data_IF_144165959176
#
_entry.id   IF_144165959176
#
_cell.length_a   1.000
_cell.length_b   1.000
_cell.length_c   1.000
_cell.angle_alpha   90.00
_cell.angle_beta   90.00
_cell.angle_gamma   90.00
#
_symmetry.space_group_name_H-M   'P 1'
#
loop_
_entity.id
_entity.type
_entity.pdbx_description
1 polymer ?
#
# COMPACT_ATOMS: atom_id res chain seq x y z
N UNK A 1 10.29 -11.85 18.59
CA UNK A 1 9.18 -12.56 19.65
C UNK A 1 7.96 -12.33 18.71
N UNK A 2 7.75 -13.70 18.42
CA UNK A 2 6.56 -13.67 17.76
C UNK A 2 4.97 -13.74 18.65
N UNK A 3 4.40 -12.35 18.66
CA UNK A 3 3.19 -12.01 19.17
C UNK A 3 2.01 -12.85 18.83
N UNK A 4 1.14 -13.91 19.33
CA UNK A 4 -0.53 -13.98 18.85
C UNK A 4 -1.08 -12.89 18.34
N UNK A 5 -0.93 -12.63 17.14
CA UNK A 5 -1.99 -11.50 16.64
C UNK A 5 -3.36 -11.38 17.06
N UNK A 6 -3.51 -10.48 17.74
CA UNK A 6 -5.16 -10.55 18.08
C UNK A 6 -5.91 -10.46 16.74
N UNK A 7 -6.58 -11.45 15.99
CA UNK A 7 -7.60 -11.56 15.00
C UNK A 7 -8.67 -10.45 14.62
N UNK A 8 -8.87 -9.76 15.98
CA UNK A 8 -10.03 -8.86 15.81
C UNK A 8 -9.36 -6.97 15.71
N UNK A 9 -7.81 -6.88 15.63
CA UNK A 9 -7.16 -5.77 15.62
C UNK A 9 -7.61 -6.17 13.89
N UNK A 10 -7.46 -5.05 12.90
CA UNK A 10 -7.50 -4.58 11.99
C UNK A 10 -6.20 -4.77 11.05
N UNK A 11 -5.30 -3.93 11.57
CA UNK A 11 -3.41 -4.85 11.29
C UNK A 11 -3.11 -4.48 12.73
N UNK A 12 -1.84 -5.03 12.61
CA UNK A 12 -0.71 -4.97 13.55
C UNK A 12 0.94 -4.17 12.46
N UNK A 13 1.80 -3.45 13.12
CA UNK A 13 2.74 -3.21 13.07
C UNK A 13 3.44 -3.30 14.28
N UNK A 14 4.84 -3.19 14.21
CA UNK A 14 5.93 -3.56 15.21
C UNK A 14 5.36 -2.33 16.35
N UNK A 15 6.07 -2.41 17.52
CA UNK A 15 5.98 -1.11 18.47
C UNK A 15 7.74 -0.70 18.74
N UNK A 16 8.42 -1.73 18.56
CA UNK A 16 9.65 -1.63 18.60
C UNK A 16 10.60 -0.40 17.96
N UNK A 17 11.39 0.82 18.84
CA UNK A 17 12.24 1.78 18.34
C UNK A 17 13.76 1.45 18.25
N UNK A 18 14.12 0.32 17.61
CA UNK A 18 15.41 0.07 17.65
C UNK A 18 15.62 0.58 16.34
N UNK A 19 14.96 0.54 15.65
CA UNK A 19 15.40 1.09 13.77
C UNK A 19 14.80 2.72 13.55
N UNK A 20 15.65 3.63 14.66
CA UNK A 20 15.49 4.64 14.74
C UNK A 20 15.73 5.23 13.36
N UNK A 21 15.18 5.89 12.88
CA UNK A 21 16.16 7.11 11.48
C UNK A 21 15.42 8.57 12.00
N UNK A 22 16.64 9.54 12.47
CA UNK A 22 17.12 10.60 12.40
C UNK A 22 15.83 11.40 11.14
N UNK A 23 14.98 12.46 11.37
CA UNK A 23 13.98 12.63 10.01
C UNK A 23 14.96 13.60 9.27
N UNK A 24 15.55 14.75 10.28
CA UNK A 24 16.17 15.62 9.81
C UNK A 24 17.87 14.91 8.56
N UNK A 25 18.13 13.94 9.30
CA UNK A 25 19.58 12.74 8.30
C UNK A 25 19.21 12.49 7.49
N UNK A 26 17.41 11.72 7.33
CA UNK A 26 16.65 10.89 6.48
C UNK A 26 16.80 12.15 5.42
N UNK A 27 15.94 12.81 5.69
CA UNK A 27 15.59 13.83 4.49
C UNK A 27 17.18 14.28 3.65
N UNK A 28 18.29 14.62 4.24
CA UNK A 28 19.41 15.19 3.99
C UNK A 28 19.89 13.84 2.89
N UNK A 29 20.02 12.81 3.72
CA UNK A 29 20.73 11.43 2.81
C UNK A 29 19.50 11.11 1.78
N UNK A 30 18.57 11.26 1.31
CA UNK A 30 17.77 10.87 0.27
C UNK A 30 17.48 12.10 -0.40
N UNK A 31 18.21 13.76 -0.25
CA UNK A 31 18.33 14.77 -0.97
C UNK A 31 18.01 14.75 -2.50
N UNK A 32 18.51 14.04 -3.17
CA UNK A 32 18.35 13.71 -4.48
C UNK A 32 17.40 12.94 -4.91
N UNK A 33 16.85 12.30 -3.99
CA UNK A 33 15.78 11.48 -4.07
C UNK A 33 14.30 12.13 -4.50
N UNK A 34 13.57 12.25 -5.42
CA UNK A 34 12.25 13.08 -5.94
C UNK A 34 11.37 12.86 -4.76
N UNK A 35 11.32 11.21 -3.96
CA UNK A 35 10.26 11.03 -3.32
C UNK A 35 10.49 11.70 -1.90
N UNK A 36 11.53 11.87 -1.76
CA UNK A 36 11.80 12.66 -0.24
C UNK A 36 11.41 14.24 -0.32
N UNK A 37 11.38 14.59 -1.41
CA UNK A 37 11.17 16.18 -1.30
C UNK A 37 9.92 16.27 -0.51
N UNK A 38 9.76 17.68 0.48
CA UNK A 38 8.79 17.87 1.08
C UNK A 38 8.18 17.07 2.10
N UNK A 39 9.04 15.83 2.18
CA UNK A 39 8.55 14.26 2.91
C UNK A 39 7.92 15.02 4.53
N UNK A 40 8.79 16.19 4.95
CA UNK A 40 8.27 16.17 7.03
C UNK A 40 6.92 17.12 6.54
N UNK A 41 7.05 18.30 5.59
CA UNK A 41 5.67 18.97 5.58
C UNK A 41 4.25 18.10 5.51
N UNK A 42 4.39 17.08 4.57
CA UNK A 42 3.22 16.34 3.94
C UNK A 42 2.99 15.27 5.11
N UNK A 43 4.22 14.33 5.82
CA UNK A 43 3.82 13.32 6.77
C UNK A 43 2.99 13.98 7.86
N UNK A 44 3.67 15.46 8.38
CA UNK A 44 2.66 16.51 9.33
C UNK A 44 1.61 17.07 8.72
N UNK A 45 1.35 16.68 7.59
CA UNK A 45 -0.32 17.26 6.84
C UNK A 45 -1.29 15.74 6.97
N UNK A 46 -0.41 14.87 7.21
CA UNK A 46 -0.96 13.67 7.11
C UNK A 46 -1.49 12.87 8.53
N UNK A 47 -0.51 13.48 9.59
CA UNK A 47 -0.59 13.21 10.94
C UNK A 47 -1.48 13.76 11.49
N UNK A 48 -1.84 15.20 10.92
CA UNK A 48 -2.63 16.62 12.08
C UNK A 48 -4.02 15.96 11.97
N UNK A 49 -4.64 15.40 10.54
CA UNK A 49 -6.27 15.46 11.26
C UNK A 49 -6.30 14.07 12.27
N UNK A 50 -5.59 12.62 12.25
CA UNK A 50 -5.54 11.80 13.45
C UNK A 50 -5.35 11.96 14.45
N UNK A 51 -4.23 12.90 14.97
CA UNK A 51 -4.02 13.98 16.10
C UNK A 51 -4.68 14.57 16.67
N UNK A 52 -5.72 15.20 16.26
CA UNK A 52 -6.77 15.78 15.86
C UNK A 52 -7.94 15.44 16.84
N UNK A 53 -8.25 14.17 16.07
CA UNK A 53 -9.08 13.43 16.50
C UNK A 53 -8.64 12.60 18.15
N UNK A 54 -7.46 12.56 18.27
CA UNK A 54 -7.13 12.10 19.61
C UNK A 54 -6.85 13.09 21.03
N UNK A 55 -6.99 14.09 20.16
CA UNK A 55 -7.67 15.44 20.93
C UNK A 55 -9.03 15.57 21.09
N UNK A 56 -9.95 14.74 20.68
CA UNK A 56 -11.17 15.46 20.25
C UNK A 56 -11.31 17.35 20.27
N UNK A 57 -10.68 17.48 19.21
CA UNK A 57 -10.75 18.60 19.01
C UNK A 57 -12.07 18.36 17.55
N UNK A 58 -12.59 19.24 18.04
CA UNK A 58 -14.04 19.36 16.90
C UNK A 58 -13.47 19.82 15.42
N UNK A 59 -13.42 19.00 14.99
CA UNK A 59 -12.57 19.79 13.47
C UNK A 59 -14.53 20.16 12.85
N UNK A 60 -14.16 21.01 12.22
CA UNK A 60 -15.70 21.63 11.78
C UNK A 60 -15.51 21.23 10.47
N UNK A 61 -16.05 20.36 9.71
CA UNK A 61 -15.89 20.01 8.53
C UNK A 61 -14.95 20.28 7.73
N UNK A 62 -14.21 19.02 7.47
CA UNK A 62 -12.83 18.66 6.29
C UNK A 62 -13.05 17.16 6.17
N UNK A 63 -13.62 16.40 5.22
CA UNK A 63 -13.77 15.33 4.99
C UNK A 63 -12.29 14.47 4.95
N UNK A 64 -11.91 13.16 5.56
CA UNK A 64 -10.92 12.54 4.82
C UNK A 64 -10.32 12.65 3.75
N UNK A 65 -10.86 12.92 2.40
CA UNK A 65 -11.06 12.88 1.13
C UNK A 65 -10.40 14.24 0.49
N UNK A 66 -10.52 15.30 1.31
CA UNK A 66 -10.07 16.56 0.72
C UNK A 66 -8.67 17.07 0.70
N UNK A 67 -7.98 16.23 1.68
CA UNK A 67 -6.49 16.94 2.08
C UNK A 67 -5.94 17.50 0.65
N UNK A 68 -5.79 17.23 -0.78
CA UNK A 68 -5.23 16.97 -1.87
C UNK A 68 -5.63 17.96 -2.99
N UNK A 69 -6.45 18.70 -2.05
CA UNK A 69 -7.02 19.83 -3.26
C UNK A 69 -6.77 21.13 -2.70
N UNK A 70 -6.13 21.60 -1.62
CA UNK A 70 -5.90 22.40 -0.38
C UNK A 70 -4.40 23.42 -1.24
N UNK A 71 -4.22 23.34 -2.25
CA UNK A 71 -2.74 24.35 -2.77
C UNK A 71 -2.90 25.37 -3.68
N UNK A 72 -3.88 25.97 -3.35
CA UNK A 72 -4.13 27.29 -4.33
C UNK A 72 -4.61 28.50 -3.83
N UNK A 73 -3.88 28.71 -3.13
CA UNK A 73 -3.66 30.45 -2.61
C UNK A 73 -2.05 30.67 -2.07
N UNK A 74 -1.68 31.82 -2.18
CA UNK A 74 -0.48 32.68 -1.52
C UNK A 74 -0.54 32.57 -0.15
N UNK A 75 -2.00 33.29 0.03
CA UNK A 75 -2.12 33.97 1.50
C UNK A 75 -2.46 32.02 2.66
N UNK A 76 -3.04 30.67 2.08
CA UNK A 76 -3.35 30.33 2.85
C UNK A 76 -1.53 29.19 3.16
N UNK A 77 -0.94 29.54 2.14
CA UNK A 77 0.84 28.99 3.16
C UNK A 77 1.35 29.57 4.00
N UNK A 78 0.92 30.34 4.98
CA UNK A 78 1.51 31.06 6.14
C UNK A 78 0.27 30.30 7.12
N UNK A 79 -0.84 29.94 6.95
CA UNK A 79 -1.63 29.02 7.58
C UNK A 79 -1.33 27.90 8.07
N UNK A 80 -1.41 27.47 6.63
CA UNK A 80 -0.85 26.19 6.83
C UNK A 80 0.33 25.75 7.03
N UNK A 81 1.31 26.27 7.20
CA UNK A 81 2.57 26.42 8.10
C UNK A 81 2.12 26.73 9.22
N UNK A 82 1.53 27.21 10.12
CA UNK A 82 1.17 27.13 11.52
C UNK A 82 0.22 26.11 11.30
N UNK A 83 -0.41 25.68 11.08
CA UNK A 83 -1.12 24.23 11.27
C UNK A 83 -0.32 22.94 10.99
N UNK A 84 0.71 23.38 10.52
CA UNK A 84 1.90 21.96 10.66
C UNK A 84 2.79 22.19 12.05
N UNK A 85 3.12 23.43 12.22
CA UNK A 85 3.72 23.51 13.37
C UNK A 85 2.86 22.73 14.65
N UNK A 86 1.71 23.09 14.48
CA UNK A 86 0.73 22.23 15.88
C UNK A 86 1.65 20.93 15.66
N UNK A 87 2.50 19.98 15.08
CA UNK A 87 2.25 18.45 15.06
C UNK A 87 3.80 18.65 15.27
N UNK A 88 4.46 17.97 16.55
CA UNK A 88 5.72 17.83 16.66
C UNK A 88 6.09 16.39 17.01
N UNK A 89 7.42 16.21 16.45
CA UNK A 89 8.01 14.64 16.38
C UNK A 89 8.61 14.70 17.80
N UNK A 90 8.22 13.64 18.77
CA UNK A 90 9.36 13.48 19.67
C UNK A 90 10.29 13.10 18.97
N UNK A 91 11.83 14.04 19.49
CA UNK A 91 13.06 13.49 19.37
C UNK A 91 13.46 13.65 17.93
N UNK A 92 12.62 14.69 17.08
CA UNK A 92 12.87 14.58 15.84
C UNK A 92 12.70 13.39 15.04
N UNK A 93 12.67 11.68 15.36
CA UNK A 93 12.84 10.98 14.55
C UNK A 93 11.49 10.36 14.23
N UNK A 94 11.78 9.16 13.03
CA UNK A 94 10.40 7.78 12.84
C UNK A 94 11.24 6.58 13.32
N UNK A 95 10.46 6.07 13.42
CA UNK A 95 10.80 4.22 13.68
C UNK A 95 10.35 3.68 12.19
N UNK A 96 11.37 3.19 11.82
CA UNK A 96 10.87 2.12 10.83
C UNK A 96 10.72 0.42 11.00
N UNK A 97 9.53 -0.20 10.48
CA UNK A 97 9.41 -1.48 10.47
C UNK A 97 9.60 -2.37 9.52
N UNK A 98 10.13 -3.67 9.29
CA UNK A 98 10.15 -4.46 8.18
C UNK A 98 8.58 -5.20 7.76
N UNK A 99 7.86 -5.28 8.67
CA UNK A 99 6.37 -6.27 8.14
C UNK A 99 5.65 -5.42 8.86
N UNK A 100 4.38 -5.13 7.82
CA UNK A 100 2.97 -4.60 8.00
C UNK A 100 1.84 -5.82 8.19
N UNK A 101 1.23 -6.57 8.45
CA UNK A 101 0.13 -7.51 9.01
C UNK A 101 -0.85 -6.51 8.41
N UNK A 102 -1.68 -7.74 7.73
CA UNK A 102 -3.53 -6.64 7.98
C UNK A 102 -4.17 -7.41 8.06
N UNK A 103 -5.26 -8.26 8.75
CA UNK A 103 -6.28 -8.45 8.96
C UNK A 103 -7.63 -8.18 7.84
N UNK A 104 -8.47 -9.19 7.91
CA UNK A 104 -9.35 -8.49 6.70
C UNK A 104 -10.36 -10.17 6.49
N UNK A 105 -11.45 -9.85 6.53
CA UNK A 105 -12.51 -10.86 6.58
C UNK A 105 -12.95 -10.83 4.94
N UNK A 106 -12.80 -12.30 4.95
CA UNK A 106 -13.56 -13.03 3.48
C UNK A 106 -14.93 -12.86 3.36
N UNK A 107 -15.08 -12.98 1.90
CA UNK A 107 -16.54 -12.96 1.53
C UNK A 107 -17.35 -14.10 2.29
N UNK A 108 -16.46 -15.42 2.85
CA UNK A 108 -17.49 -15.86 3.28
C UNK A 108 -17.49 -16.36 5.21
N UNK A 109 -17.01 -14.97 5.68
CA UNK A 109 -17.01 -14.41 6.70
C UNK A 109 -15.59 -15.05 7.66
N UNK A 110 -14.95 -15.62 6.85
CA UNK A 110 -13.11 -16.08 7.85
C UNK A 110 -12.89 -15.26 7.96
N UNK A 111 -11.59 -14.98 8.51
CA UNK A 111 -10.58 -14.28 9.20
C UNK A 111 -9.34 -14.89 7.82
N UNK A 112 -8.75 -13.87 7.40
CA UNK A 112 -7.89 -13.76 6.44
C UNK A 112 -6.26 -12.65 7.07
N UNK A 113 -5.09 -12.76 6.55
CA UNK A 113 -4.21 -12.12 6.88
C UNK A 113 -3.01 -12.09 5.39
N UNK A 114 -2.55 -10.87 5.30
CA UNK A 114 -2.00 -10.51 4.47
C UNK A 114 -0.42 -9.78 5.00
N UNK A 115 0.67 -10.11 4.88
CA UNK A 115 2.16 -9.69 5.14
C UNK A 115 2.38 -8.88 4.14
N UNK A 116 2.55 -7.39 4.06
CA UNK A 116 3.12 -6.69 3.44
C UNK A 116 4.58 -6.58 4.02
N UNK A 117 6.23 -6.74 2.99
CA UNK A 117 6.82 -6.38 2.88
C UNK A 117 7.95 -5.64 2.26
N UNK A 118 8.20 -3.75 2.28
CA UNK A 118 8.60 -3.11 0.91
C UNK A 118 10.03 -3.35 0.41
N UNK A 119 10.46 -4.68 1.43
CA UNK A 119 11.77 -5.41 0.30
C UNK A 119 11.21 -6.40 -0.46
N UNK A 120 10.34 -6.91 -0.38
CA UNK A 120 9.93 -7.60 -1.19
C UNK A 120 8.85 -7.71 -2.34
N UNK A 121 8.48 -8.91 -3.11
CA UNK A 121 7.40 -8.55 -4.05
C UNK A 121 5.91 -8.72 -3.64
N UNK A 122 6.15 -8.73 -2.33
CA UNK A 122 4.57 -8.43 -1.52
C UNK A 122 4.97 -7.32 -0.84
N UNK A 123 4.73 -5.72 -1.54
CA UNK A 123 4.78 -4.77 -1.28
C UNK A 123 3.37 -4.00 -2.09
N UNK A 124 3.06 -4.47 -2.65
CA UNK A 124 1.42 -4.02 -3.52
C UNK A 124 0.21 -3.48 -2.43
N UNK A 125 -0.37 -2.96 -2.43
CA UNK A 125 -2.07 -2.68 -1.13
C UNK A 125 -2.96 -1.82 -2.47
N UNK A 126 -4.22 -2.81 -1.50
CA UNK A 126 -5.21 -2.02 -2.02
C UNK A 126 -6.00 -1.07 -1.19
N UNK A 127 -6.77 0.01 -1.32
CA UNK A 127 -7.36 0.88 -0.98
C UNK A 127 -8.61 0.90 -1.70
N UNK A 128 -9.53 1.91 -0.35
CA UNK A 128 -11.21 2.12 -1.42
C UNK A 128 -10.47 3.61 -2.05
N UNK A 129 -10.97 3.48 -3.80
CA UNK A 129 -11.17 4.79 -4.44
C UNK A 129 -12.59 5.56 -3.71
N UNK A 130 -12.40 7.16 -3.86
CA UNK A 130 -13.55 8.15 -3.90
C UNK A 130 -14.67 7.65 -4.76
N UNK A 131 -15.53 7.83 -4.10
CA UNK A 131 -16.82 7.59 -4.80
C UNK A 131 -17.49 7.97 -6.51
N UNK A 132 -16.69 8.91 -6.64
CA UNK A 132 -16.83 9.46 -8.02
C UNK A 132 -15.71 8.91 -8.72
N UNK A 133 -14.77 8.17 -8.37
CA UNK A 133 -13.70 6.95 -9.27
C UNK A 133 -14.23 6.22 -10.09
N UNK A 134 -13.89 5.86 -11.43
CA UNK A 134 -14.60 5.24 -12.77
C UNK A 134 -13.93 3.60 -11.95
N UNK A 135 -13.10 3.21 -11.06
CA UNK A 135 -12.32 2.33 -10.49
C UNK A 135 -12.81 2.29 -8.89
N UNK A 136 -12.98 1.38 -8.36
CA UNK A 136 -13.23 1.18 -6.84
C UNK A 136 -12.25 1.25 -6.07
N UNK A 137 -11.15 1.15 -6.30
CA UNK A 137 -9.97 0.81 -5.48
C UNK A 137 -8.43 1.83 -6.11
N UNK A 138 -7.83 2.16 -5.09
CA UNK A 138 -6.77 2.37 -5.66
C UNK A 138 -5.40 1.74 -5.03
N UNK A 139 -4.50 1.70 -5.59
CA UNK A 139 -3.13 0.90 -5.14
C UNK A 139 -1.85 1.48 -5.11
N UNK A 140 -1.17 1.22 -4.54
CA UNK A 140 -0.17 1.61 -4.02
C UNK A 140 1.23 0.48 -3.58
N UNK A 141 2.55 0.66 -4.41
CA UNK A 141 3.90 0.25 -3.46
C UNK A 141 3.90 0.71 -2.66
N UNK A 142 4.15 0.02 -1.49
CA UNK A 142 4.27 0.69 0.03
C UNK A 142 6.35 0.64 -0.06
N UNK A 143 6.90 1.74 0.16
CA UNK A 143 8.29 1.68 -0.30
C UNK A 143 8.64 1.58 1.58
N UNK A 144 7.99 1.94 2.35
CA UNK A 144 8.14 2.23 4.07
C UNK A 144 6.72 2.09 4.93
N UNK A 145 7.40 1.18 6.31
CA UNK A 145 6.13 1.50 7.22
C UNK A 145 7.22 2.12 8.43
N UNK A 146 6.47 3.03 9.18
CA UNK A 146 7.04 3.55 10.08
C UNK A 146 6.00 3.54 10.89
N UNK A 147 6.59 4.13 12.58
CA UNK A 147 5.92 4.58 13.36
C UNK A 147 6.06 5.67 13.89
N UNK A 148 5.38 7.06 14.90
CA UNK A 148 6.07 8.09 15.00
C UNK A 148 5.58 8.23 16.47
N UNK A 149 6.05 8.89 17.23
CA UNK A 149 5.52 9.34 18.77
C UNK A 149 5.39 11.32 18.69
N UNK A 150 4.13 11.00 18.27
CA UNK A 150 3.52 12.50 18.16
C UNK A 150 2.84 13.76 19.22
N UNK A 151 3.47 14.38 19.38
CA UNK A 151 3.27 16.10 20.31
C UNK A 151 2.27 16.90 19.62
N UNK A 152 0.60 17.00 20.17
CA UNK A 152 0.11 18.28 19.90
C UNK A 152 0.05 19.16 20.90
N UNK A 153 0.74 20.29 19.96
CA UNK A 153 1.30 22.11 20.83
C UNK A 153 -0.27 22.75 20.46
N UNK A 154 -1.38 22.89 19.79
CA UNK A 154 -2.24 23.55 19.10
C UNK A 154 -3.05 23.76 20.59
N UNK A 155 -3.76 25.28 20.82
CA UNK A 155 -4.62 25.48 21.81
C UNK A 155 -5.85 24.62 22.05
N UNK A 156 -6.11 24.12 22.71
CA UNK A 156 -7.33 22.81 22.80
C UNK A 156 -7.09 21.46 22.83
N UNK A 157 -5.33 21.45 22.55
CA UNK A 157 -4.67 20.04 23.44
C UNK A 157 -5.11 19.89 24.88
N UNK A 158 -5.37 18.58 25.27
CA UNK A 158 -6.12 17.85 26.39
C UNK A 158 -4.48 17.58 27.32
N UNK A 159 -3.67 17.81 26.58
CA UNK A 159 -2.10 17.48 27.26
C UNK A 159 -1.41 16.95 26.14
N UNK A 160 0.14 17.17 26.85
CA UNK A 160 1.29 16.92 25.77
C UNK A 160 1.89 15.73 25.79
N UNK A 161 1.29 14.25 25.58
CA UNK A 161 2.04 13.50 26.57
C UNK A 161 2.24 12.73 24.60
N UNK A 162 3.15 12.13 23.96
CA UNK A 162 3.48 11.94 22.82
C UNK A 162 2.20 10.34 22.66
N UNK A 163 2.01 10.62 21.44
CA UNK A 163 1.00 9.52 20.85
C UNK A 163 1.47 8.68 19.65
N UNK A 164 1.45 7.61 19.94
CA UNK A 164 1.87 6.91 19.06
C UNK A 164 1.22 7.18 17.71
N UNK A 165 1.74 6.86 16.57
CA UNK A 165 0.81 7.28 14.78
C UNK A 165 1.51 6.39 14.01
N UNK A 166 0.80 5.07 13.19
CA UNK A 166 1.71 4.49 12.44
C UNK A 166 1.44 5.27 11.39
N UNK A 167 2.22 4.93 10.27
CA UNK A 167 1.70 5.70 8.83
C UNK A 167 2.62 4.51 7.67
N UNK A 168 1.94 4.23 6.16
CA UNK A 168 2.78 3.76 5.10
C UNK A 168 2.89 5.00 4.53
N UNK A 169 4.38 5.14 3.82
CA UNK A 169 5.12 5.71 2.56
C UNK A 169 4.95 4.69 1.49
N UNK A 170 4.35 5.22 0.62
CA UNK A 170 3.83 4.69 -0.55
C UNK A 170 4.23 5.53 -1.80
N UNK A 171 4.39 4.55 -2.94
CA UNK A 171 4.49 5.56 -4.63
C UNK A 171 3.12 4.52 -5.15
N UNK A 172 2.50 5.17 -5.83
CA UNK A 172 1.00 5.41 -6.26
C UNK A 172 0.74 4.96 -7.64
N UNK A 173 0.03 3.69 -7.63
CA UNK A 173 -0.06 3.79 -9.06
C UNK A 173 -1.15 4.44 -9.55
N UNK A 174 -1.47 5.00 -10.74
CA UNK A 174 -2.46 4.79 -11.65
C UNK A 174 -3.51 3.70 -12.54
N UNK A 175 -4.77 3.90 -12.34
CA UNK A 175 -5.43 3.06 -13.03
C UNK A 175 -5.62 3.74 -14.51
N UNK A 176 -5.20 2.62 -15.79
CA UNK A 176 -5.44 3.11 -17.21
C UNK A 176 -6.34 3.46 -17.64
N UNK A 177 -7.21 4.45 -17.78
CA UNK A 177 -8.46 4.45 -18.86
C UNK A 177 -8.19 3.65 -20.20
N UNK A 178 -8.09 2.41 -20.17
CA UNK A 178 -8.28 1.08 -21.30
C UNK A 178 -9.67 0.53 -21.03
N UNK A 179 -9.93 0.40 -22.28
CA UNK A 179 -11.61 -0.61 -21.87
C UNK A 179 -11.50 -1.94 -20.94
N UNK A 180 -11.61 -2.12 -19.87
CA UNK A 180 -11.38 -2.90 -19.08
C UNK A 180 -11.99 -3.65 -17.95
N UNK A 181 -12.37 -4.82 -17.58
CA UNK A 181 -13.31 -5.06 -16.86
C UNK A 181 -14.28 -6.18 -17.23
N UNK A 182 -15.07 -6.84 -16.39
CA UNK A 182 -15.96 -7.79 -17.29
C UNK A 182 -16.73 -7.81 -18.40
N UNK A 183 -17.29 -6.70 -19.05
CA UNK A 183 -17.60 -6.66 -20.23
C UNK A 183 -16.65 -6.47 -21.05
N UNK A 184 -15.40 -6.14 -20.98
CA UNK A 184 -14.89 -6.26 -22.27
C UNK A 184 -13.64 -7.38 -21.74
N UNK A 185 -13.61 -8.48 -21.09
CA UNK A 185 -12.81 -9.90 -20.93
C UNK A 185 -11.63 -9.52 -20.33
N UNK A 186 -11.05 -8.25 -19.89
CA UNK A 186 -9.75 -7.47 -19.73
C UNK A 186 -9.56 -7.30 -18.94
N UNK A 187 -8.60 -7.43 -17.84
CA UNK A 187 -7.54 -6.87 -17.08
C UNK A 187 -7.82 -5.67 -16.90
N UNK A 188 -8.06 -5.05 -15.78
CA UNK A 188 -7.77 -3.50 -15.74
C UNK A 188 -5.84 -3.21 -15.56
N UNK A 189 -5.62 -2.44 -15.70
CA UNK A 189 -4.13 -1.90 -16.10
C UNK A 189 -3.85 -1.00 -15.45
N UNK A 190 -2.54 -1.11 -14.82
CA UNK A 190 -1.98 -0.15 -14.08
C UNK A 190 -0.43 0.59 -14.35
N UNK A 191 -0.30 2.17 -14.07
CA UNK A 191 1.18 2.16 -13.92
C UNK A 191 1.24 2.88 -13.11
N UNK A 192 2.66 3.17 -12.81
CA UNK A 192 3.30 4.09 -11.99
C UNK A 192 2.98 5.36 -11.99
N UNK A 193 3.02 6.28 -11.24
CA UNK A 193 3.07 7.63 -11.39
C UNK A 193 3.85 8.23 -11.12
N UNK A 194 4.31 9.26 -12.61
CA UNK A 194 6.03 9.64 -12.70
C UNK A 194 6.05 10.08 -11.51
N UNK A 195 7.71 9.91 -11.73
CA UNK A 195 8.34 10.28 -10.30
C UNK A 195 8.55 12.01 -10.38
N UNK A 196 8.01 12.70 -11.26
CA UNK A 196 7.85 14.22 -11.55
C UNK A 196 6.65 14.97 -11.49
N UNK A 197 5.96 13.90 -11.15
CA UNK A 197 4.83 14.20 -10.61
C UNK A 197 4.40 14.49 -8.83
N UNK A 198 4.21 15.72 -8.53
CA UNK A 198 3.95 16.15 -7.09
C UNK A 198 3.31 14.90 -6.25
N UNK A 199 2.34 14.29 -6.59
CA UNK A 199 1.44 13.44 -6.16
C UNK A 199 2.01 11.84 -6.46
N UNK A 200 3.13 11.35 -7.04
CA UNK A 200 3.75 10.38 -7.20
C UNK A 200 3.66 9.29 -6.14
N UNK A 201 4.12 10.24 -4.70
CA UNK A 201 4.41 9.68 -3.68
C UNK A 201 3.06 10.32 -2.05
N UNK A 202 2.86 9.45 -1.55
CA UNK A 202 1.97 9.75 -0.32
C UNK A 202 2.03 8.83 0.66
N UNK A 203 1.39 9.28 1.63
CA UNK A 203 1.18 8.80 2.83
C UNK A 203 -0.32 8.05 3.12
N UNK A 204 -0.16 7.09 3.94
CA UNK A 204 -1.52 5.93 3.95
C UNK A 204 -1.61 5.79 5.40
N UNK A 205 -2.76 6.04 5.70
CA UNK A 205 -3.05 5.24 7.51
C UNK A 205 -3.41 3.69 7.15
N UNK A 206 -2.50 2.99 7.85
CA UNK A 206 -2.79 1.38 7.51
C UNK A 206 -4.18 1.40 7.70
N UNK A 207 -4.66 1.57 8.29
CA UNK A 207 -6.44 1.00 8.74
C UNK A 207 -7.35 1.46 8.06
N UNK A 208 -6.94 2.22 6.37
CA UNK A 208 -7.68 2.57 5.08
C UNK A 208 -7.44 1.51 4.03
N UNK A 209 -6.15 0.25 4.07
CA UNK A 209 -5.74 -0.59 3.68
C UNK A 209 -6.49 -1.56 3.60
N UNK A 210 -7.44 -2.05 2.69
CA UNK A 210 -7.97 -3.44 2.41
C UNK A 210 -7.45 -4.66 2.75
N UNK A 211 -6.58 -4.70 1.63
CA UNK A 211 -5.66 -5.94 1.55
C UNK A 211 -4.50 -5.71 0.75
N UNK A 212 -3.29 -6.43 0.14
CA UNK A 212 -2.25 -6.55 -0.43
C UNK A 212 -3.04 -6.80 -1.77
N UNK A 213 -2.48 -6.12 -2.65
CA UNK A 213 -2.88 -6.82 -4.11
C UNK A 213 -1.91 -7.86 -5.03
N UNK A 214 -2.12 -8.69 -5.84
CA UNK A 214 -1.50 -9.19 -7.18
C UNK A 214 -1.38 -8.46 -8.10
N UNK A 215 -0.06 -8.35 -8.76
CA UNK A 215 0.17 -7.37 -9.83
C UNK A 215 0.79 -8.46 -10.82
N UNK A 216 0.44 -8.67 -12.02
CA UNK A 216 0.88 -9.40 -13.40
C UNK A 216 1.82 -8.38 -14.08
N UNK A 217 2.69 -8.91 -13.80
CA UNK A 217 3.77 -8.07 -15.14
C UNK A 217 3.43 -7.68 -16.43
N UNK A 218 3.49 -6.89 -17.23
CA UNK A 218 2.80 -6.70 -18.80
C UNK A 218 3.87 -7.11 -19.75
N UNK A 219 4.50 -8.38 -19.47
CA UNK A 219 5.81 -8.46 -19.74
C UNK A 219 6.41 -8.04 -21.87
N UNK A 220 5.15 -8.28 -22.42
CA UNK A 220 5.47 -7.40 -23.84
C UNK A 220 5.15 -5.96 -23.96
N UNK A 221 5.21 -5.50 -22.87
CA UNK A 221 5.30 -3.81 -22.73
C UNK A 221 6.30 -3.02 -22.08
N UNK A 222 7.16 -4.42 -22.08
CA UNK A 222 8.19 -3.63 -21.62
C UNK A 222 9.09 -3.41 -20.15
N UNK A 223 10.27 -2.94 -20.17
CA UNK A 223 10.63 -1.99 -18.91
C UNK A 223 10.55 -0.72 -18.91
N UNK A 224 10.22 -0.13 -17.47
CA UNK A 224 10.07 0.80 -17.61
C UNK A 224 11.13 2.08 -17.87
N UNK A 225 12.33 1.87 -17.41
CA UNK A 225 13.56 2.15 -17.34
C UNK A 225 14.06 0.61 -18.29
N UNK A 226 14.61 0.85 -19.78
CA UNK A 226 15.22 0.13 -20.39
C UNK A 226 16.90 0.01 -19.86
N UNK A 227 17.39 1.02 -19.45
CA UNK A 227 18.97 0.95 -18.99
C UNK A 227 19.14 0.35 -17.47
N UNK A 228 17.86 -0.21 -17.08
CA UNK A 228 17.60 -0.02 -15.89
C UNK A 228 18.57 0.44 -14.52
N UNK A 229 18.35 2.06 -15.26
CA UNK A 229 18.92 3.26 -14.45
C UNK A 229 17.68 3.36 -13.45
N UNK A 230 18.03 3.43 -12.31
CA UNK A 230 17.11 3.75 -10.81
C UNK A 230 16.64 5.74 -10.86
N UNK A 231 15.72 6.37 -11.17
CA UNK A 231 15.43 7.39 -10.33
C UNK A 231 15.64 7.33 -8.73
N UNK A 232 14.98 6.83 -8.08
CA UNK A 232 14.50 6.85 -6.65
C UNK A 232 15.30 5.33 -6.29
N UNK A 233 16.11 5.57 -5.47
CA UNK A 233 16.48 4.33 -4.41
C UNK A 233 15.32 3.96 -3.49
N UNK A 234 15.07 4.51 -3.43
CA UNK A 234 13.59 4.31 -2.32
C UNK A 234 12.90 3.68 -2.91
N UNK A 235 12.20 3.66 -4.07
CA UNK A 235 11.58 2.79 -5.04
C UNK A 235 12.00 1.67 -5.67
N UNK A 236 13.28 1.93 -5.60
CA UNK A 236 13.77 0.67 -6.22
C UNK A 236 13.44 0.41 -8.15
N UNK A 237 12.89 1.29 -8.23
CA UNK A 237 12.04 1.59 -9.73
C UNK A 237 12.93 1.15 -11.18
N UNK A 238 14.35 0.79 -11.03
CA UNK A 238 14.89 0.42 -11.57
C UNK A 238 14.52 -1.01 -12.32
N UNK A 239 14.08 -1.56 -11.65
CA UNK A 239 13.39 -3.13 -12.37
C UNK A 239 11.69 -3.08 -12.40
N UNK A 240 11.37 -1.38 -12.63
CA UNK A 240 9.58 -1.96 -12.83
C UNK A 240 9.77 -1.92 -14.30
N UNK A 241 7.89 -1.79 -14.43
CA UNK A 241 7.46 -2.21 -15.91
C UNK A 241 6.78 -1.33 -16.78
N UNK A 242 6.44 -0.87 -17.43
CA UNK A 242 5.73 0.14 -17.86
C UNK A 242 4.08 -0.55 -17.07
N UNK A 243 3.59 -0.99 -17.32
CA UNK A 243 2.22 -1.93 -17.05
C UNK A 243 2.17 -2.93 -16.10
N UNK A 244 1.24 -3.10 -15.59
CA UNK A 244 0.62 -4.24 -14.32
C UNK A 244 -0.58 -4.44 -14.56
N UNK A 245 -0.98 -5.53 -14.65
CA UNK A 245 -2.56 -6.39 -14.93
C UNK A 245 -2.84 -6.62 -13.31
N UNK A 246 -3.85 -5.58 -13.11
CA UNK A 246 -4.41 -5.68 -11.76
C UNK A 246 -5.10 -7.55 -11.80
N UNK A 247 -4.47 -8.81 -10.86
CA UNK A 247 -5.09 -9.78 -10.44
C UNK A 247 -6.46 -10.14 -9.95
N UNK A 248 -7.30 -10.13 -10.31
CA UNK A 248 -8.69 -9.85 -9.55
C UNK A 248 -9.04 -11.44 -9.53
N UNK A 249 -8.29 -12.32 -10.13
CA UNK A 249 -8.77 -13.91 -9.75
C UNK A 249 -7.64 -14.62 -8.83
N UNK A 250 -6.63 -14.21 -7.72
CA UNK A 250 -6.07 -14.36 -7.08
C UNK A 250 -6.56 -15.74 -6.54
N UNK A 251 -7.59 -15.20 -6.12
CA UNK A 251 -9.05 -15.97 -4.64
C UNK A 251 -10.43 -15.41 -5.07
N UNK A 252 -11.13 -16.67 -4.60
CA UNK A 252 -12.78 -16.19 -4.42
C UNK A 252 -12.56 -14.97 -3.72
N UNK A 253 -12.30 -14.35 -2.85
CA UNK A 253 -12.43 -13.08 -1.84
C UNK A 253 -12.50 -11.88 -2.91
N UNK A 254 -11.04 -12.37 -3.78
CA UNK A 254 -10.57 -10.66 -4.76
C UNK A 254 -11.62 -10.73 -5.81
N UNK A 255 -11.94 -11.59 -6.11
CA UNK A 255 -13.15 -11.92 -7.32
C UNK A 255 -14.13 -11.33 -6.42
N UNK A 256 -14.83 -11.43 -5.44
CA UNK A 256 -16.26 -11.15 -4.93
C UNK A 256 -15.95 -9.28 -4.83
N UNK A 257 -14.53 -9.18 -4.26
CA UNK A 257 -14.44 -7.35 -4.18
C UNK A 257 -15.11 -6.86 -5.30
N UNK A 258 -14.27 -7.55 -6.47
CA UNK A 258 -14.53 -6.37 -8.12
C UNK A 258 -15.88 -6.64 -8.16
N UNK A 259 -16.61 -7.69 -8.16
CA UNK A 259 -18.18 -8.04 -7.71
C UNK A 259 -19.08 -6.90 -6.70
N UNK A 260 -18.98 -5.72 -7.07
CA UNK A 260 -19.54 -4.85 -5.98
C UNK A 260 -20.82 -5.46 -5.65
N UNK A 261 -21.07 -5.44 -4.32
CA UNK A 261 -22.50 -5.48 -3.63
C UNK A 261 -22.40 -7.32 -3.76
N UNK A 262 -21.51 -7.83 -4.24
CA UNK A 262 -22.03 -9.43 -4.07
C UNK A 262 -21.33 -10.31 -3.06
N UNK A 263 -20.58 -9.51 -2.46
CA UNK A 263 -19.79 -10.37 -0.76
C UNK A 263 -20.63 -10.07 0.33
N UNK A 264 -20.88 -10.62 1.31
CA UNK A 264 -21.66 -10.26 2.45
C UNK A 264 -20.70 -9.46 3.39
N UNK A 265 -19.57 -9.30 3.44
CA UNK A 265 -18.83 -8.29 4.24
C UNK A 265 -18.07 -7.10 2.85
N UNK A 266 -18.23 -7.42 1.24
CA UNK A 266 -17.90 -6.48 0.48
C UNK A 266 -18.73 -5.36 -0.12
N UNK A 267 -19.56 -5.08 1.01
CA UNK A 267 -21.26 -4.11 0.79
C UNK A 267 -20.09 -3.41 1.19
N UNK A 268 -19.29 -2.16 0.24
CA UNK A 268 -19.29 -0.77 0.74
C UNK A 268 -20.17 -0.05 0.38
N UNK A 269 -20.63 0.49 1.70
CA UNK A 269 -21.30 1.10 2.06
C UNK A 269 -21.21 2.89 0.65
N UNK A 270 -21.64 2.38 -0.12
CA UNK A 270 -21.97 4.03 -0.51
C UNK A 270 -23.24 3.35 -1.73
N UNK A 271 -24.68 2.86 -1.62
CA UNK A 271 -25.82 2.30 -1.63
C UNK A 271 -26.32 2.93 -0.92
N UNK A 272 -26.62 4.18 -0.49
CA UNK A 272 -28.28 5.09 0.04
C UNK A 272 -27.97 6.64 -0.26
N UNK A 273 -27.74 7.10 -1.60
CA UNK A 273 -27.93 8.10 -1.81
C UNK A 273 -28.02 8.93 -3.27
N UNK A 274 -28.37 7.49 -4.21
CA UNK A 274 -27.77 8.14 -5.97
C UNK A 274 -29.67 7.52 -6.03
N UNK A 275 -30.27 6.39 -5.60
CA UNK A 275 -32.05 5.45 -5.99
C UNK A 275 -32.81 6.73 -4.72
N UNK A 276 -32.75 7.97 -3.79
CA UNK A 276 -33.47 8.36 -3.34
C UNK A 276 -34.40 9.95 -4.62
N UNK A 277 -33.66 9.86 -5.18
CA UNK A 277 -33.97 11.27 -5.80
C UNK A 277 -33.91 11.07 -7.49
N UNK A 278 -34.66 9.39 -8.01
CA UNK A 278 -35.06 9.50 -9.72
C UNK A 278 -36.23 8.80 -9.13
N UNK A 279 -37.47 9.01 -8.79
CA UNK A 279 -39.03 8.65 -9.03
C UNK A 279 -40.00 9.09 -8.93
N UNK A 280 -39.52 10.35 -9.87
CA UNK A 280 -40.93 11.21 -10.74
C UNK A 280 -41.22 10.96 -11.95
N UNK A 281 -42.23 9.75 -11.84
CA UNK A 281 -43.44 9.59 -12.89
C UNK A 281 -42.87 8.85 -13.91
N UNK A 282 -43.83 7.62 -14.15
CA UNK A 282 -44.82 7.13 -14.33
C UNK A 282 -45.13 5.34 -14.70
N UNK A 283 -45.47 4.58 -13.45
CA UNK A 283 -46.82 3.56 -14.74
C UNK A 283 -46.33 2.97 -15.60
N UNK A 284 -45.94 1.11 -15.25
CA UNK A 284 -46.97 0.57 -15.77
C UNK A 284 -46.93 -1.30 -14.54
N UNK A 285 -47.94 -0.90 -13.64
CA UNK A 285 -47.55 -2.22 -12.64
C UNK A 285 -49.36 -3.02 -13.17
N UNK A 286 -49.54 -4.23 -12.41
CA UNK A 286 -48.63 -4.89 -11.51
C UNK A 286 -49.01 -6.31 -11.91
N UNK A 287 -48.01 -7.52 -11.03
CA UNK A 287 -48.77 -8.56 -10.61
C UNK A 287 -48.21 -9.09 -9.33
N UNK A 288 -49.04 -8.78 -8.57
CA UNK A 288 -48.77 -8.82 -7.11
C UNK A 288 -48.09 -9.94 -6.49
N UNK A 289 -46.97 -9.98 -5.48
CA UNK A 289 -47.17 -10.58 -4.13
C UNK A 289 -46.78 -9.41 -3.24
N UNK A 290 -47.78 -9.12 -1.98
CA UNK A 290 -47.16 -8.73 -0.68
C UNK A 290 -47.19 -9.70 0.44
N UNK A 291 -46.39 -9.41 0.83
CA UNK A 291 -45.99 -9.65 2.45
C UNK A 291 -45.87 -7.89 3.79
N UNK A 292 -46.41 -7.48 4.08
CA UNK A 292 -45.84 -6.45 5.32
C UNK A 292 -44.95 -6.75 6.01
N UNK A 293 -44.01 -5.99 6.16
CA UNK A 293 -43.41 -5.88 7.08
C UNK A 293 -43.98 -4.94 8.73
N UNK A 294 -43.86 -5.44 10.12
CA UNK A 294 -43.98 -5.00 11.03
C UNK A 294 -43.29 -5.28 11.95
N UNK A 295 -42.81 -3.44 13.02
CA UNK A 295 -42.28 -3.32 14.04
C UNK A 295 -42.43 -3.93 14.98
N UNK A 296 -41.41 -4.03 15.36
CA UNK A 296 -40.29 -4.48 17.19
C UNK A 296 -41.23 -5.15 17.86
N UNK A 297 -40.95 -5.92 18.51
CA UNK A 297 -41.26 -6.67 19.88
C UNK A 297 -39.55 -7.08 20.22
N UNK A 298 -39.43 -6.61 21.60
CA UNK A 298 -37.93 -7.42 22.08
C UNK A 298 -38.65 -8.67 23.29
N UNK A 299 -38.42 -9.75 22.86
CA UNK A 299 -38.26 -10.55 24.26
C UNK A 299 -37.41 -12.42 24.12
N UNK A 300 -36.50 -12.15 25.03
CA UNK A 300 -35.90 -13.26 25.18
C UNK A 300 -36.39 -14.76 25.39
N UNK A 301 -35.54 -15.84 24.92
CA UNK A 301 -35.73 -17.05 25.71
C UNK A 301 -35.52 -18.70 24.91
N UNK A 302 -34.36 -18.78 25.08
CA UNK A 302 -33.46 -20.17 25.38
C UNK A 302 -34.53 -21.89 24.84
N UNK A 303 -33.58 -22.60 24.58
CA UNK A 303 -33.79 -24.39 24.27
C UNK A 303 -34.23 -24.69 23.36
N UNK A 304 -33.09 -25.67 23.04
CA UNK A 304 -32.72 -27.12 22.40
C UNK A 304 -33.49 -27.70 21.65
N UNK A 305 -33.17 -28.58 20.87
CA UNK A 305 -31.83 -29.50 20.79
C UNK A 305 -32.19 -29.95 19.10
N UNK A 306 -30.84 -30.73 19.04
CA UNK A 306 -30.80 -32.07 17.65
C UNK A 306 -31.09 -32.45 16.50
N UNK A 307 -30.25 -32.56 15.72
CA UNK A 307 -28.69 -33.34 15.22
C UNK A 307 -28.35 -33.65 13.97
N UNK A 308 -27.41 -33.92 14.01
CA UNK A 308 -26.81 -34.57 12.60
C UNK A 308 -26.18 -34.16 11.72
N UNK A 309 -24.45 -34.16 11.38
CA UNK A 309 -23.40 -35.15 10.85
C UNK A 309 -23.15 -35.59 10.19
N UNK A 310 -22.11 -35.44 9.79
CA UNK A 310 -21.10 -35.69 8.77
C UNK A 310 -20.31 -34.90 7.76
N UNK A 311 -19.84 -34.72 7.40
CA UNK A 311 -18.45 -35.38 7.11
C UNK A 311 -17.52 -34.43 6.81
N UNK A 312 -16.49 -34.35 7.42
CA UNK A 312 -14.57 -34.10 7.25
C UNK A 312 -14.09 -34.25 6.26
N UNK A 313 -13.68 -33.68 5.33
CA UNK A 313 -12.35 -33.84 4.40
C UNK A 313 -11.28 -32.53 4.75
N UNK A 314 -10.34 -33.04 5.31
CA UNK A 314 -9.20 -32.79 5.43
C UNK A 314 -8.52 -31.87 3.65
N UNK A 315 -8.04 -30.89 3.96
CA UNK A 315 -7.36 -30.20 3.13
C UNK A 315 -5.78 -29.98 3.62
N UNK A 316 -4.69 -30.74 3.68
CA UNK A 316 -3.61 -30.54 4.03
C UNK A 316 -2.70 -28.91 3.74
N UNK A 317 -2.57 -28.39 4.88
CA UNK A 317 -1.99 -27.41 4.91
C UNK A 317 -0.18 -27.21 4.32
N UNK A 318 0.71 -26.78 2.77
CA UNK A 318 1.83 -26.80 2.23
C UNK A 318 1.69 -25.16 2.10
N UNK A 319 2.81 -24.71 2.65
CA UNK A 319 3.92 -24.21 2.48
C UNK A 319 4.55 -23.09 3.30
N UNK A 320 5.24 -23.71 4.47
CA UNK A 320 5.80 -23.53 5.31
C UNK A 320 7.47 -23.26 4.56
N UNK A 321 7.87 -21.91 4.39
CA UNK A 321 9.26 -21.63 4.04
C UNK A 321 9.58 -20.21 5.00
N UNK A 322 9.37 -20.31 6.30
CA UNK A 322 9.53 -18.93 7.19
C UNK A 322 11.37 -19.96 7.89
N UNK A 323 12.23 -19.59 7.16
CA UNK A 323 14.08 -19.44 7.61
C UNK A 323 14.23 -18.19 6.92
N UNK A 324 14.58 -17.08 8.09
CA UNK A 324 15.13 -16.04 8.39
C UNK A 324 15.40 -16.22 9.96
N UNK A 325 16.69 -16.91 10.17
CA UNK A 325 17.34 -16.71 11.53
C UNK A 325 18.14 -15.15 11.62
N UNK A 326 17.64 -14.62 12.24
CA UNK A 326 18.57 -13.30 12.74
C UNK A 326 19.68 -14.00 13.67
N UNK A 327 21.07 -13.12 12.90
CA UNK A 327 22.58 -13.36 13.24
C UNK A 327 22.82 -11.50 13.81
N UNK A 328 22.88 -11.25 15.08
CA UNK A 328 23.73 -10.46 15.24
C UNK A 328 24.97 -10.24 15.13
N UNK A 329 25.68 -9.53 14.21
CA UNK A 329 27.36 -9.82 14.56
C UNK A 329 27.69 -8.41 14.47
N UNK A 330 27.86 -7.56 15.71
CA UNK A 330 28.42 -6.45 15.84
C UNK A 330 30.29 -6.53 15.95
N UNK A 331 30.77 -5.64 14.58
CA UNK A 331 31.95 -5.67 15.41
C UNK A 331 32.08 -4.29 14.42
N UNK A 332 32.46 -2.77 15.95
CA UNK A 332 33.25 -2.15 15.73
C UNK A 332 34.78 -1.69 16.15
N UNK A 333 35.70 -1.99 15.40
CA UNK A 333 37.19 -1.01 15.51
C UNK A 333 37.38 -0.09 13.92
N UNK A 334 38.41 0.64 14.06
CA UNK A 334 38.44 1.64 14.32
C UNK A 334 39.84 2.70 13.49
N UNK A 335 39.38 3.43 13.31
CA UNK A 335 39.97 4.67 12.59
C UNK A 335 41.21 4.95 12.79
N UNK A 336 41.99 4.73 11.49
CA UNK A 336 43.37 5.83 11.59
C UNK A 336 43.74 5.68 9.84
N UNK A 337 44.24 7.17 9.50
CA UNK A 337 44.21 7.80 8.30
C UNK A 337 45.74 7.65 8.30
N UNK A 338 46.60 7.49 7.21
CA UNK A 338 47.59 8.30 6.17
C UNK A 338 47.57 8.31 4.95
N UNK A 339 48.58 9.55 4.36
CA UNK A 339 48.76 9.88 2.62
C UNK A 339 49.69 8.83 2.00
N UNK A 340 49.54 9.16 0.69
CA UNK A 340 50.76 8.81 -0.19
C UNK A 340 50.20 8.49 -1.66
N UNK A 341 50.39 9.66 -2.60
CA UNK A 341 50.81 9.13 -4.03
C UNK A 341 51.48 7.91 -4.55
N UNK A 342 50.69 7.55 -5.61
CA UNK A 342 51.79 7.58 -7.04
C UNK A 342 50.85 7.34 -7.81
N UNK A 343 50.87 7.53 -9.40
CA UNK A 343 50.78 7.47 -10.74
C UNK A 343 51.89 6.19 -11.18
N UNK A 344 51.43 5.37 -11.84
CA UNK A 344 52.54 4.81 -13.30
C UNK A 344 51.79 4.41 -14.61
N UNK A 345 51.61 5.08 -15.45
CA UNK A 345 51.56 4.37 -17.19
C UNK A 345 52.11 3.71 -17.06
N UNK A 346 51.69 2.54 -17.90
CA UNK A 346 52.94 1.88 -19.43
C UNK A 346 51.94 0.77 -20.01
N UNK A 347 51.99 0.73 -21.06
CA UNK A 347 51.49 0.06 -22.09
C UNK A 347 51.92 -0.94 -22.98
N UNK A 348 51.07 -1.47 -23.40
CA UNK A 348 51.62 -2.76 -24.84
C UNK A 348 52.83 -3.44 -24.95
N UNK A 349 52.50 -5.35 -25.56
CA UNK A 349 52.60 -5.57 -26.46
C UNK A 349 52.38 -6.59 -27.13
N UNK A 350 51.96 -6.40 -28.41
CA UNK A 350 51.37 -7.83 -28.87
C UNK A 350 52.11 -8.78 -29.43
N UNK A 351 51.29 -10.11 -29.45
CA UNK A 351 52.32 -11.15 -30.65
C UNK A 351 50.90 -11.87 -30.74
N UNK A 352 50.99 -12.12 -32.19
CA UNK A 352 50.27 -13.01 -33.05
C UNK A 352 50.54 -14.71 -32.52
N UNK A 353 49.62 -15.25 -33.09
CA UNK A 353 49.82 -16.73 -33.17
C UNK A 353 48.13 -17.26 -33.96
N UNK A 354 48.04 -17.12 -35.09
CA UNK A 354 47.13 -17.80 -36.17
C UNK A 354 47.37 -19.40 -36.23
N UNK A 355 46.25 -19.88 -35.48
CA UNK A 355 46.24 -21.08 -36.16
C UNK A 355 44.35 -21.70 -36.99
N UNK A 356 44.54 -21.70 -38.17
CA UNK A 356 43.06 -21.62 -39.15
C UNK A 356 42.42 -23.05 -39.05
N UNK A 357 41.19 -23.30 -38.98
CA UNK A 357 40.18 -23.60 -39.50
C UNK A 357 39.91 -25.69 -38.95
N UNK A 358 39.08 -25.67 -39.18
CA UNK A 358 37.34 -25.44 -39.45
C UNK A 358 36.03 -26.13 -39.07
N UNK A 359 34.96 -26.02 -38.37
CA UNK A 359 33.87 -26.71 -38.34
C UNK A 359 32.72 -26.01 -37.73
N UNK A 360 31.93 -25.67 -38.96
CA UNK A 360 30.41 -25.15 -38.57
C UNK A 360 29.60 -26.61 -38.96
N UNK A 361 28.63 -26.57 -37.62
CA UNK A 361 27.33 -27.04 -37.95
C UNK A 361 26.47 -26.57 -37.02
N UNK A 362 25.69 -25.89 -37.99
CA UNK A 362 24.27 -25.23 -37.64
C UNK A 362 23.18 -26.21 -37.03
N UNK A 363 22.95 -25.65 -36.22
CA UNK A 363 21.23 -26.65 -35.64
C UNK A 363 20.47 -25.44 -35.29
N UNK A 364 19.26 -26.26 -36.34
CA UNK A 364 17.95 -25.68 -36.75
C UNK A 364 17.07 -25.42 -35.33
N UNK A 365 16.14 -24.34 -35.65
CA UNK A 365 14.80 -24.37 -34.45
C UNK A 365 13.91 -24.98 -35.36
N UNK A 366 13.17 -25.83 -34.75
CA UNK A 366 12.02 -26.61 -34.06
C UNK A 366 10.67 -25.78 -33.70
N UNK A 367 10.33 -25.67 -33.83
CA UNK A 367 8.86 -25.42 -33.85
C UNK A 367 8.00 -25.76 -33.21
N UNK A 368 7.87 -25.62 -31.91
CA UNK A 368 6.60 -26.53 -31.21
C UNK A 368 5.20 -25.17 -30.54
N UNK A 369 4.77 -25.70 -31.59
CA UNK A 369 2.93 -25.77 -31.53
C UNK A 369 2.91 -27.14 -30.85
N UNK A 370 1.67 -26.68 -30.02
CA UNK A 370 0.43 -27.39 -29.25
C UNK A 370 -0.46 -26.53 -28.62
#
# INVERSE_FOLDING_TARGET
>A
ESLPENPEDHHHIGHTQNFLEDLLLFVRKNSDDPLTKSFIPWLKAHLLPHVRALHKVKVSGTSIFDIDQAVASDEDSMQHLSTLSQVVFEVDCIYRHHLFRINYTTYDVRHAQDTINPRTDHCDIMLLAPLESAHPFLYACVLGIFHVNVIYTSPGSKDYVARHLEFLWVHWFEVRDVLSGWEHTTLDSLRFILMTEEDACGFVDPSNVLRGCHLILAFASGRMHPDSISISQNARDGADWKYYYINRFVDRDMVLRYHWGHGVRHVYLYVTQAEATSSGNTVSTPADIQVPISDSVKVELNVDTDDEAEALEDWEDCDSDSNNTESDDCHEEGFKSDFGSEEEDLTASYSDSESIHPGIDTLEYDDYRY
#
